data_IF_520710300147
#
_entry.id   IF_520710300147
#
_cell.length_a   1.000
_cell.length_b   1.000
_cell.length_c   1.000
_cell.angle_alpha   90.00
_cell.angle_beta   90.00
_cell.angle_gamma   90.00
#
_symmetry.space_group_name_H-M   'P 1'
#
loop_
_entity.id
_entity.type
_entity.pdbx_description
1 polymer ?
#
# COMPACT_ATOMS: atom_id res chain seq x y z
N UNK A 1 -29.79 60.99 0.94
CA UNK A 1 -31.11 60.51 1.29
C UNK A 1 -31.93 59.92 0.31
N UNK A 2 -31.54 58.57 0.22
CA UNK A 2 -32.51 57.27 -0.68
C UNK A 2 -31.39 56.46 -0.75
N UNK A 3 -31.74 55.25 0.22
CA UNK A 3 -32.98 54.86 0.21
C UNK A 3 -33.39 53.53 -0.47
N UNK A 4 -32.48 53.05 -0.65
CA UNK A 4 -33.19 51.18 -1.20
C UNK A 4 -32.69 50.13 -0.58
N UNK A 5 -33.37 49.72 0.25
CA UNK A 5 -33.48 48.31 0.68
C UNK A 5 -33.76 47.17 -0.14
N UNK A 6 -32.77 45.60 -0.03
CA UNK A 6 -32.90 44.74 -0.37
C UNK A 6 -33.49 43.85 0.27
N UNK A 7 -34.32 43.12 -0.12
CA UNK A 7 -35.33 42.65 0.62
C UNK A 7 -34.63 40.95 0.50
N UNK A 8 -34.49 40.47 1.73
CA UNK A 8 -33.82 38.85 1.65
C UNK A 8 -34.78 37.80 1.15
N UNK A 9 -34.01 36.74 1.02
CA UNK A 9 -34.97 35.63 -0.55
C UNK A 9 -35.95 34.57 1.01
N UNK A 10 -36.97 35.15 0.35
CA UNK A 10 -38.37 34.19 1.00
C UNK A 10 -37.65 32.59 0.93
N UNK A 11 -37.49 31.67 2.42
CA UNK A 11 -37.46 30.28 2.71
C UNK A 11 -39.14 29.60 2.42
N UNK A 12 -38.82 29.04 1.01
CA UNK A 12 -39.71 28.29 0.67
C UNK A 12 -40.49 26.82 1.81
N UNK A 13 -41.34 26.92 3.13
CA UNK A 13 -41.58 25.46 3.83
C UNK A 13 -42.00 24.74 2.55
N UNK A 14 -41.47 23.83 2.33
CA UNK A 14 -42.09 22.13 1.71
C UNK A 14 -42.64 21.46 2.88
N UNK A 15 -43.83 21.80 2.99
CA UNK A 15 -44.57 20.19 3.53
C UNK A 15 -43.82 18.90 3.50
N UNK A 16 -43.78 18.23 4.82
CA UNK A 16 -43.32 17.37 5.14
C UNK A 16 -44.66 15.75 4.70
N UNK A 17 -44.76 15.66 3.48
CA UNK A 17 -44.66 13.79 3.02
C UNK A 17 -44.77 13.03 4.41
N UNK A 18 -46.60 12.07 4.05
CA UNK A 18 -45.93 11.06 5.20
C UNK A 18 -45.11 9.70 5.31
N UNK A 19 -44.85 9.60 6.11
CA UNK A 19 -44.18 8.59 6.46
C UNK A 19 -44.50 7.18 5.43
N UNK A 20 -43.53 6.73 4.52
CA UNK A 20 -43.65 5.64 3.92
C UNK A 20 -42.58 4.39 5.10
N UNK A 21 -43.65 3.54 5.39
CA UNK A 21 -43.38 1.99 6.25
C UNK A 21 -42.39 1.35 5.39
N UNK A 22 -41.58 1.04 6.30
CA UNK A 22 -40.46 0.61 5.91
C UNK A 22 -40.86 -0.73 5.57
N UNK A 23 -40.57 -0.89 3.97
CA UNK A 23 -41.10 -2.60 3.10
C UNK A 23 -39.79 -3.53 3.62
N UNK A 24 -40.24 -4.28 4.53
CA UNK A 24 -38.75 -5.14 4.77
C UNK A 24 -39.05 -6.12 3.95
N UNK A 25 -38.08 -5.59 2.83
CA UNK A 25 -37.71 -6.48 1.61
C UNK A 25 -36.88 -7.57 2.46
N UNK A 26 -37.55 -9.08 2.14
CA UNK A 26 -36.78 -10.31 2.57
C UNK A 26 -35.40 -10.31 1.17
N UNK A 27 -34.28 -10.46 2.36
CA UNK A 27 -33.21 -10.60 1.07
C UNK A 27 -33.36 -11.96 0.75
N UNK A 28 -33.72 -12.34 -0.69
CA UNK A 28 -34.13 -13.59 -1.14
C UNK A 28 -32.18 -14.02 -0.79
N UNK A 29 -32.37 -15.18 0.04
CA UNK A 29 -30.88 -16.13 -0.40
C UNK A 29 -31.17 -16.70 -1.42
N UNK A 30 -31.05 -17.11 -2.67
CA UNK A 30 -30.46 -17.38 -3.79
C UNK A 30 -29.19 -17.66 -3.50
N UNK A 31 -28.63 -18.87 -3.40
CA UNK A 31 -27.57 -19.72 -3.68
C UNK A 31 -26.71 -18.90 -4.66
N UNK A 32 -25.43 -18.11 -3.83
CA UNK A 32 -24.19 -17.95 -4.63
C UNK A 32 -23.62 -18.55 -5.04
N UNK A 33 -23.87 -18.30 -6.06
CA UNK A 33 -22.91 -19.55 -7.47
C UNK A 33 -21.41 -18.98 -6.75
N UNK A 34 -20.73 -20.04 -6.50
CA UNK A 34 -19.38 -19.15 -6.27
C UNK A 34 -18.44 -18.81 -7.89
N UNK A 35 -19.18 -17.75 -8.32
CA UNK A 35 -18.42 -16.94 -9.52
C UNK A 35 -16.90 -17.23 -9.21
N UNK A 36 -16.58 -18.34 -9.92
CA UNK A 36 -15.32 -18.22 -10.74
C UNK A 36 -14.33 -17.85 -9.41
N UNK A 37 -13.99 -18.70 -8.80
CA UNK A 37 -12.68 -18.66 -7.81
C UNK A 37 -11.74 -19.03 -8.04
N UNK A 38 -11.02 -17.98 -9.30
CA UNK A 38 -9.68 -18.15 -9.13
C UNK A 38 -8.92 -17.71 -8.67
N UNK A 39 -7.44 -17.93 -8.45
CA UNK A 39 -6.58 -17.87 -7.07
C UNK A 39 -6.74 -16.25 -6.96
N UNK A 40 -6.87 -15.85 -5.55
CA UNK A 40 -6.64 -14.43 -5.13
C UNK A 40 -5.59 -15.01 -4.31
N UNK A 41 -4.71 -13.96 -5.35
CA UNK A 41 -3.48 -13.68 -3.82
C UNK A 41 -3.58 -12.57 -3.16
N UNK A 42 -3.66 -12.64 -2.05
CA UNK A 42 -3.75 -11.92 -0.79
C UNK A 42 -1.96 -11.90 0.12
N UNK A 43 -1.29 -11.02 0.38
CA UNK A 43 -0.29 -10.85 1.40
C UNK A 43 -0.68 -9.65 2.09
N UNK A 44 -0.96 -10.35 3.84
CA UNK A 44 -0.92 -9.41 4.52
C UNK A 44 0.00 -8.65 5.50
N UNK A 45 -0.16 -7.61 6.42
CA UNK A 45 1.17 -8.05 7.52
C UNK A 45 1.36 -8.33 8.50
N UNK A 46 1.98 -9.28 8.88
CA UNK A 46 2.53 -10.38 9.54
C UNK A 46 3.77 -10.42 10.27
N UNK A 47 4.18 -11.36 11.09
CA UNK A 47 5.91 -11.44 11.19
C UNK A 47 6.74 -11.40 10.46
N UNK A 48 8.01 -10.69 10.04
CA UNK A 48 8.88 -10.91 9.18
C UNK A 48 10.20 -11.76 10.44
N UNK A 49 11.21 -12.06 10.07
CA UNK A 49 12.09 -12.19 10.33
C UNK A 49 13.46 -11.41 11.38
N UNK A 50 12.89 -10.02 10.27
CA UNK A 50 13.67 -8.81 10.53
C UNK A 50 12.73 -8.25 11.47
N UNK A 51 11.48 -8.10 11.36
CA UNK A 51 10.53 -7.49 12.51
C UNK A 51 10.58 -8.59 13.52
N UNK A 52 10.62 -9.74 13.71
CA UNK A 52 10.96 -10.49 15.20
C UNK A 52 12.39 -10.22 15.86
N UNK A 53 13.03 -9.98 15.17
CA UNK A 53 14.83 -9.73 15.60
C UNK A 53 14.56 -8.35 16.10
N UNK A 54 14.09 -7.27 15.63
CA UNK A 54 14.01 -6.03 16.01
C UNK A 54 12.78 -6.39 17.24
N UNK A 55 11.74 -6.40 17.21
CA UNK A 55 11.41 -7.09 18.88
C UNK A 55 11.68 -7.38 19.89
N UNK A 56 12.75 -8.63 19.80
CA UNK A 56 13.47 -8.99 20.69
C UNK A 56 14.57 -7.97 21.24
N UNK A 57 15.20 -7.44 20.05
CA UNK A 57 16.35 -6.80 20.49
C UNK A 57 15.64 -5.24 21.03
N UNK A 58 14.52 -4.84 21.27
CA UNK A 58 13.89 -3.68 21.75
C UNK A 58 13.59 -3.92 22.94
N UNK A 59 13.13 -5.89 23.35
CA UNK A 59 12.87 -5.80 24.29
C UNK A 59 13.78 -6.20 25.49
N UNK A 60 14.88 -6.81 24.77
CA UNK A 60 16.08 -7.03 25.65
C UNK A 60 17.23 -5.62 26.09
N UNK A 61 16.95 -4.68 25.35
CA UNK A 61 17.37 -3.02 25.61
C UNK A 61 16.45 -2.47 26.77
N UNK A 62 15.20 -2.88 26.64
CA UNK A 62 14.28 -2.31 28.16
C UNK A 62 14.83 -3.13 29.17
N UNK A 63 15.14 -4.62 28.88
CA UNK A 63 15.24 -5.26 30.64
C UNK A 63 16.53 -4.74 30.76
N UNK A 64 17.30 -4.43 29.84
CA UNK A 64 18.66 -4.13 30.26
C UNK A 64 18.65 -2.77 30.99
N UNK A 65 17.95 -1.61 30.50
CA UNK A 65 17.97 -0.51 31.16
C UNK A 65 16.82 -0.76 32.52
N UNK A 66 16.02 -1.29 32.78
CA UNK A 66 15.09 -1.46 33.64
C UNK A 66 16.50 -2.30 35.04
N UNK A 67 17.06 -3.28 35.05
CA UNK A 67 18.03 -3.62 35.28
C UNK A 67 19.58 -2.64 35.94
N UNK A 68 19.91 -2.47 34.99
CA UNK A 68 21.11 -1.51 35.21
C UNK A 68 20.77 0.03 35.36
N UNK A 69 20.08 0.55 37.02
CA UNK A 69 19.91 1.44 37.00
C UNK A 69 20.65 2.64 36.42
N UNK A 70 22.41 2.93 36.77
CA UNK A 70 23.03 3.38 36.12
C UNK A 70 23.00 3.49 34.15
N UNK A 71 22.23 2.82 33.59
CA UNK A 71 22.61 2.92 32.55
C UNK A 71 21.99 4.08 31.79
N UNK A 72 22.84 4.93 31.03
CA UNK A 72 22.70 6.10 30.51
C UNK A 72 21.83 6.27 29.37
N UNK A 73 21.01 7.69 29.75
CA UNK A 73 19.65 7.71 28.94
C UNK A 73 18.84 6.46 28.94
N UNK A 74 18.73 6.33 30.42
CA UNK A 74 17.69 4.73 30.67
C UNK A 74 16.26 5.29 30.15
N UNK A 75 15.86 6.22 30.70
CA UNK A 75 14.57 6.44 30.41
C UNK A 75 14.29 6.71 28.82
N UNK A 76 14.99 7.29 28.64
CA UNK A 76 14.70 7.60 26.69
C UNK A 76 14.93 6.70 26.45
N UNK A 77 15.81 5.54 26.30
CA UNK A 77 16.04 4.18 25.70
C UNK A 77 14.76 3.27 26.13
N UNK A 78 13.93 3.39 27.42
CA UNK A 78 12.57 2.21 27.78
C UNK A 78 11.84 3.29 26.72
N UNK A 79 11.68 4.68 26.91
CA UNK A 79 10.47 5.14 26.14
C UNK A 79 10.35 4.50 24.52
N UNK A 80 11.82 5.02 24.05
CA UNK A 80 12.18 5.09 22.70
C UNK A 80 11.55 3.03 22.06
N UNK A 81 12.34 2.57 23.12
CA UNK A 81 12.37 1.02 22.39
C UNK A 81 10.77 0.42 22.73
N UNK A 82 10.20 0.59 24.07
CA UNK A 82 9.18 0.41 23.74
C UNK A 82 7.86 0.38 23.03
N UNK A 83 7.49 1.84 22.83
CA UNK A 83 6.89 2.60 21.78
C UNK A 83 7.41 2.08 20.61
N UNK A 84 8.72 1.66 19.90
CA UNK A 84 9.00 1.05 18.62
C UNK A 84 8.60 -0.72 18.73
N UNK A 85 8.98 -1.24 19.76
CA UNK A 85 8.29 -2.49 19.75
C UNK A 85 6.84 -2.58 19.59
N UNK A 86 5.90 -1.94 20.43
CA UNK A 86 4.66 -2.00 20.39
C UNK A 86 4.03 -1.44 19.15
N UNK A 87 4.44 -0.26 18.85
CA UNK A 87 4.17 -0.40 17.30
C UNK A 87 3.96 -0.98 16.36
N UNK A 88 5.44 -1.32 16.37
CA UNK A 88 5.79 -2.99 15.35
C UNK A 88 5.13 -3.89 15.60
N UNK A 89 4.61 -4.64 17.19
CA UNK A 89 3.75 -5.42 16.81
C UNK A 89 2.24 -5.60 16.61
N UNK A 90 1.67 -4.16 17.00
CA UNK A 90 0.41 -3.85 16.63
C UNK A 90 0.43 -3.76 14.79
N UNK A 91 1.66 -3.44 14.34
CA UNK A 91 1.36 -3.24 12.48
C UNK A 91 1.25 -4.69 12.07
N UNK A 92 2.41 -5.87 12.84
CA UNK A 92 2.60 -7.13 12.55
C UNK A 92 0.53 -7.80 12.48
N UNK A 93 0.34 -7.32 14.37
CA UNK A 93 -1.09 -7.87 14.39
C UNK A 93 -2.57 -7.57 13.61
N UNK A 94 -2.42 -6.49 13.12
CA UNK A 94 -3.60 -5.70 12.33
C UNK A 94 -4.03 -6.32 11.28
N UNK A 95 -3.11 -7.58 10.87
CA UNK A 95 -3.12 -8.32 9.62
C UNK A 95 -4.08 -7.61 8.20
N UNK A 96 -3.59 -6.37 8.25
CA UNK A 96 -3.99 -5.78 7.38
C UNK A 96 -3.42 -5.93 5.78
N UNK A 97 -4.28 -5.76 4.78
CA UNK A 97 -3.82 -6.14 3.60
C UNK A 97 -2.58 -5.34 3.44
N UNK A 98 -1.52 -5.98 2.80
CA UNK A 98 -0.24 -5.00 2.18
C UNK A 98 -0.60 -5.34 0.63
N UNK A 99 -1.07 -6.28 -0.19
CA UNK A 99 -1.13 -6.56 -1.60
C UNK A 99 -1.97 -7.40 -1.36
N UNK A 100 -3.15 -7.19 -2.21
CA UNK A 100 -3.99 -7.87 -3.05
C UNK A 100 -4.51 -7.95 -4.24
N UNK A 101 -4.49 -9.40 -5.14
CA UNK A 101 -4.33 -9.75 -6.79
C UNK A 101 -5.69 -10.32 -6.85
N UNK A 102 -6.69 -9.72 -7.65
CA UNK A 102 -7.64 -10.37 -7.60
C UNK A 102 -8.27 -10.38 -9.10
N UNK A 103 -9.51 -10.97 -9.82
CA UNK A 103 -10.03 -10.32 -10.72
C UNK A 103 -10.36 -8.85 -11.72
N UNK A 104 -10.90 -7.76 -10.27
CA UNK A 104 -10.64 -6.59 -10.29
C UNK A 104 -9.32 -6.15 -10.62
N UNK A 105 -8.04 -6.26 -10.17
CA UNK A 105 -6.84 -5.35 -10.60
C UNK A 105 -6.28 -5.87 -9.17
N UNK A 106 -4.99 -4.98 -9.29
CA UNK A 106 -4.15 -5.05 -8.21
C UNK A 106 -4.37 -4.08 -7.36
N UNK A 107 -4.67 -4.31 -6.10
CA UNK A 107 -4.95 -3.63 -4.58
C UNK A 107 -3.85 -3.35 -4.02
N UNK A 108 -2.99 -2.52 -3.62
CA UNK A 108 -1.67 -1.77 -2.44
C UNK A 108 -2.17 -1.55 -1.52
N UNK A 109 -2.24 -1.83 -0.19
CA UNK A 109 -2.23 -1.48 0.95
C UNK A 109 -2.09 -0.47 0.92
N UNK A 110 -2.86 0.56 1.91
CA UNK A 110 -3.11 1.34 2.21
C UNK A 110 -1.89 2.03 3.05
N UNK A 111 -0.78 3.45 3.39
CA UNK A 111 0.02 3.72 4.25
C UNK A 111 -1.36 3.97 5.68
N UNK A 112 -1.07 3.50 6.85
CA UNK A 112 -1.28 3.23 8.09
C UNK A 112 -2.61 4.58 9.03
N UNK A 113 -2.10 5.56 8.04
CA UNK A 113 -2.65 7.06 7.97
C UNK A 113 -3.80 7.26 7.72
N UNK A 114 -4.80 6.55 6.56
CA UNK A 114 -5.92 6.80 5.96
C UNK A 114 -6.17 5.29 5.54
N UNK A 115 -6.63 4.76 6.54
CA UNK A 115 -7.79 3.21 6.55
C UNK A 115 -9.16 3.68 6.21
N UNK A 116 -9.55 4.49 6.08
CA UNK A 116 -10.92 4.59 5.99
C UNK A 116 -11.84 4.35 4.68
N UNK A 117 -11.04 5.35 3.77
CA UNK A 117 -11.37 5.26 2.27
C UNK A 117 -11.00 3.86 1.48
N UNK A 118 -11.31 2.85 1.38
CA UNK A 118 -11.45 1.35 0.63
C UNK A 118 -11.41 2.19 -0.85
N UNK A 119 -10.78 1.05 -1.82
CA UNK A 119 -10.96 1.58 -3.56
C UNK A 119 -9.94 2.07 -4.01
N UNK A 120 -8.86 2.11 -3.46
CA UNK A 120 -7.72 2.41 -4.00
C UNK A 120 -7.12 1.26 -5.13
N UNK A 121 -7.61 0.60 -5.65
CA UNK A 121 -7.23 -0.68 -6.74
C UNK A 121 -6.95 -0.19 -7.80
N UNK A 122 -6.02 -0.38 -8.25
CA UNK A 122 -5.69 -0.42 -10.07
C UNK A 122 -6.71 -1.66 -10.79
N UNK A 123 -7.69 -1.31 -11.44
CA UNK A 123 -8.03 -1.71 -12.42
C UNK A 123 -6.77 -2.22 -13.47
N UNK A 124 -7.18 -4.10 -14.33
CA UNK A 124 -6.20 -4.31 -15.12
C UNK A 124 -5.95 -3.58 -16.27
N UNK A 125 -6.74 -3.13 -16.59
CA UNK A 125 -6.54 -2.45 -17.76
C UNK A 125 -6.18 -1.07 -17.78
N UNK A 126 -5.74 -0.90 -16.84
CA UNK A 126 -4.53 0.53 -16.31
C UNK A 126 -3.25 0.20 -16.20
N UNK A 127 -3.37 -1.01 -15.82
CA UNK A 127 -1.96 -2.08 -15.90
C UNK A 127 -1.13 -2.20 -16.60
N UNK A 128 0.20 -1.66 -17.05
CA UNK A 128 1.23 -2.33 -18.11
C UNK A 128 2.05 -3.15 -17.80
N UNK A 129 2.36 -2.75 -16.27
CA UNK A 129 3.41 -4.11 -15.74
C UNK A 129 3.65 -4.03 -14.31
N UNK A 130 3.18 -5.57 -13.70
CA UNK A 130 3.68 -5.25 -12.12
C UNK A 130 5.24 -5.42 -12.07
N UNK A 131 6.01 -4.79 -11.46
CA UNK A 131 7.63 -4.62 -11.41
C UNK A 131 8.10 -5.24 -9.76
N UNK A 132 8.75 -5.77 -9.82
CA UNK A 132 9.44 -5.82 -8.34
C UNK A 132 11.08 -5.49 -8.37
N UNK A 133 11.32 -5.07 -7.40
CA UNK A 133 12.72 -4.66 -7.23
C UNK A 133 13.22 -4.37 -5.69
N UNK A 134 14.54 -3.99 -5.65
CA UNK A 134 15.17 -3.73 -4.57
C UNK A 134 15.95 -2.29 -4.62
N UNK A 135 15.41 -1.94 -3.12
CA UNK A 135 16.39 -0.40 -3.16
C UNK A 135 17.44 -0.92 -2.32
N UNK A 136 18.43 -0.35 -2.32
CA UNK A 136 19.59 -0.10 -1.18
C UNK A 136 19.18 1.26 -0.43
N UNK A 137 18.99 0.89 0.64
CA UNK A 137 18.83 2.30 1.63
C UNK A 137 20.54 3.09 2.20
N UNK A 138 20.48 4.32 2.30
CA UNK A 138 21.69 4.61 3.14
C UNK A 138 22.68 3.72 4.06
N UNK A 139 22.04 3.17 4.82
CA UNK A 139 22.61 2.33 6.01
C UNK A 139 23.22 0.73 5.40
N UNK A 140 22.93 0.93 3.66
CA UNK A 140 23.90 -0.56 3.23
C UNK A 140 22.56 -1.64 2.96
N UNK A 141 21.52 -1.54 3.99
CA UNK A 141 20.67 -2.51 3.61
C UNK A 141 19.73 -2.70 2.46
N UNK A 142 19.60 -3.75 2.01
CA UNK A 142 18.36 -3.95 0.93
C UNK A 142 17.02 -4.05 1.09
N UNK A 143 16.05 -3.21 0.66
CA UNK A 143 14.84 -3.22 0.89
C UNK A 143 13.68 -3.49 -0.44
N UNK A 144 13.13 -4.73 -0.32
CA UNK A 144 11.96 -4.74 -1.74
C UNK A 144 10.92 -4.00 -1.37
N UNK A 145 10.72 -3.96 -3.11
CA UNK A 145 9.61 -3.22 -3.35
C UNK A 145 8.84 -3.75 -4.42
N UNK A 146 7.43 -3.53 -4.20
CA UNK A 146 6.53 -3.68 -6.04
C UNK A 146 5.57 -2.45 -5.91
N UNK A 147 5.91 -2.13 -7.42
CA UNK A 147 5.34 -1.25 -8.40
C UNK A 147 4.54 -1.64 -9.37
N UNK A 148 3.24 -0.90 -9.30
CA UNK A 148 2.31 -0.90 -10.65
C UNK A 148 2.42 -0.05 -11.70
N UNK A 149 3.43 -0.38 -12.77
CA UNK A 149 3.57 0.43 -13.55
C UNK A 149 2.07 0.81 -14.65
N UNK A 150 1.73 1.92 -14.80
CA UNK A 150 0.32 2.20 -15.27
C UNK A 150 0.31 2.41 -17.00
N UNK A 151 -0.15 2.38 -17.75
CA UNK A 151 -0.48 2.66 -18.93
C UNK A 151 -0.07 4.64 -18.87
N UNK A 152 0.22 4.41 -20.20
CA UNK A 152 0.78 6.38 -19.86
C UNK A 152 -0.99 6.71 -20.20
N UNK A 153 -2.05 6.58 -20.38
CA UNK A 153 -3.12 7.13 -20.74
C UNK A 153 -3.84 6.84 -19.67
N UNK A 154 -3.29 5.85 -18.35
CA UNK A 154 -4.37 5.48 -17.25
C UNK A 154 -3.78 6.56 -16.08
N UNK A 155 -2.70 7.09 -16.37
CA UNK A 155 -1.60 7.67 -15.33
C UNK A 155 -2.48 9.06 -14.45
N UNK A 156 -3.40 8.75 -13.58
CA UNK A 156 -4.29 9.60 -12.96
C UNK A 156 -3.03 9.90 -11.58
N UNK A 157 -3.83 11.10 -10.88
CA UNK A 157 -2.88 11.58 -9.75
C UNK A 157 -2.50 11.19 -8.43
N UNK A 158 -2.52 8.95 -8.87
CA UNK A 158 -2.21 8.50 -7.88
C UNK A 158 -0.98 8.87 -6.95
N UNK A 159 -0.62 9.65 -6.63
CA UNK A 159 0.62 10.02 -5.76
C UNK A 159 0.63 10.07 -4.46
N UNK A 160 0.31 9.12 -4.32
CA UNK A 160 0.14 8.67 -2.72
C UNK A 160 1.69 9.26 -1.73
N UNK A 161 2.65 8.73 -2.37
CA UNK A 161 4.28 9.27 -1.97
C UNK A 161 4.13 11.02 -2.76
N UNK A 162 4.85 11.74 -1.75
CA UNK A 162 4.68 12.94 -1.59
C UNK A 162 6.34 13.29 -2.64
N UNK A 163 5.52 14.32 -3.89
CA UNK A 163 6.56 14.11 -4.85
C UNK A 163 7.94 15.02 -4.31
N UNK A 164 8.27 15.03 -3.20
CA UNK A 164 9.44 15.11 -2.30
C UNK A 164 10.24 13.91 -1.83
N UNK A 165 9.55 13.47 -1.92
CA UNK A 165 10.14 11.84 -1.68
C UNK A 165 10.70 11.15 -2.63
N UNK A 166 9.80 11.43 -4.28
CA UNK A 166 10.11 10.66 -5.30
C UNK A 166 11.15 11.80 -6.01
N UNK A 167 11.73 12.53 -5.05
CA UNK A 167 12.75 13.75 -5.68
C UNK A 167 14.47 13.43 -5.14
N UNK A 168 14.32 12.88 -4.13
CA UNK A 168 15.38 11.86 -3.52
C UNK A 168 15.67 10.65 -4.04
N UNK A 169 15.15 10.59 -5.13
CA UNK A 169 15.35 9.19 -6.46
C UNK A 169 16.76 8.56 -6.53
N UNK A 170 16.14 7.07 -6.47
CA UNK A 170 17.55 6.31 -6.77
C UNK A 170 17.85 6.52 -8.20
N UNK A 171 18.76 6.72 -8.47
CA UNK A 171 19.48 6.52 -9.83
C UNK A 171 18.74 5.24 -10.41
N UNK A 172 18.68 5.94 -11.67
CA UNK A 172 17.84 4.65 -12.72
C UNK A 172 16.70 3.96 -12.42
N UNK A 173 15.46 4.26 -11.52
CA UNK A 173 14.66 4.25 -11.59
C UNK A 173 13.59 5.02 -11.70
N UNK A 174 12.67 5.01 -12.58
CA UNK A 174 12.02 6.53 -13.60
C UNK A 174 10.98 6.54 -11.90
N UNK A 175 10.92 8.19 -11.91
CA UNK A 175 10.22 8.65 -10.94
C UNK A 175 8.48 8.30 -10.60
N UNK A 176 8.24 7.58 -11.89
CA UNK A 176 6.25 7.47 -11.69
C UNK A 176 6.16 5.91 -11.05
N UNK A 177 7.23 5.40 -11.26
CA UNK A 177 7.35 4.20 -10.56
C UNK A 177 7.81 3.62 -9.07
N UNK A 178 8.84 4.83 -8.56
CA UNK A 178 9.11 5.09 -7.21
C UNK A 178 7.47 5.82 -6.73
N UNK A 179 6.77 6.34 -7.34
CA UNK A 179 5.41 7.09 -6.40
C UNK A 179 4.32 6.22 -6.14
N UNK A 180 4.42 4.80 -7.75
CA UNK A 180 3.11 3.53 -7.64
C UNK A 180 4.29 1.94 -6.33
N UNK A 181 5.25 2.89 -6.19
CA UNK A 181 5.66 1.63 -5.41
C UNK A 181 5.59 1.62 -3.86
N UNK A 182 5.18 0.47 -3.53
CA UNK A 182 5.29 -0.06 -2.14
C UNK A 182 6.41 -1.14 -1.85
N UNK A 183 7.12 -0.23 -0.82
CA UNK A 183 7.91 -1.33 0.17
C UNK A 183 7.21 -2.51 0.73
N UNK A 184 7.71 -3.70 0.73
CA UNK A 184 7.43 -4.91 1.12
C UNK A 184 8.46 -5.38 2.69
N UNK A 185 6.96 -4.28 3.46
CA UNK A 185 7.90 -3.96 4.91
C UNK A 185 6.93 -4.72 5.57
N UNK A 186 7.46 -5.82 6.83
CA UNK A 186 5.99 -6.30 7.57
C UNK A 186 5.25 -6.83 6.84
N UNK A 187 5.30 -7.46 5.57
CA UNK A 187 4.56 -8.71 4.93
C UNK A 187 5.34 -9.51 4.03
N UNK A 188 5.34 -10.57 3.94
CA UNK A 188 5.69 -11.92 2.66
C UNK A 188 5.48 -11.52 1.63
N UNK A 189 6.47 -11.11 0.31
CA UNK A 189 5.54 -11.16 -1.01
C UNK A 189 6.29 -12.79 -1.59
N UNK A 190 5.17 -13.75 -1.82
CA UNK A 190 5.70 -15.07 -2.25
C UNK A 190 5.32 -14.63 -3.58
N UNK A 191 6.64 -14.75 -4.59
CA UNK A 191 6.61 -14.47 -5.94
C UNK A 191 5.60 -15.60 -7.29
N UNK A 192 6.02 -17.10 -6.68
CA UNK A 192 5.34 -17.74 -7.50
C UNK A 192 3.90 -17.69 -7.73
N UNK A 193 3.08 -17.65 -6.59
CA UNK A 193 1.80 -17.14 -6.47
C UNK A 193 1.29 -16.26 -6.74
N UNK A 194 1.83 -14.83 -6.56
CA UNK A 194 2.04 -13.36 -7.00
C UNK A 194 2.17 -13.49 -8.66
N UNK A 195 2.79 -14.46 -9.51
CA UNK A 195 2.86 -14.15 -11.14
C UNK A 195 1.47 -15.13 -11.37
N UNK A 196 1.37 -16.39 -10.79
CA UNK A 196 0.49 -17.64 -11.04
C UNK A 196 -0.88 -16.56 -11.04
N UNK A 197 -1.08 -15.63 -10.29
CA UNK A 197 -2.39 -14.93 -9.94
C UNK A 197 -2.54 -13.74 -10.86
N UNK A 198 -1.55 -13.16 -11.31
CA UNK A 198 -1.33 -12.22 -12.25
C UNK A 198 -1.55 -13.09 -13.29
N UNK A 199 -0.98 -13.91 -13.84
CA UNK A 199 -1.08 -14.83 -14.91
C UNK A 199 -2.50 -15.39 -15.55
N UNK A 200 -3.47 -15.45 -14.67
CA UNK A 200 -4.42 -15.85 -14.28
C UNK A 200 -5.44 -15.07 -14.52
N UNK A 201 -5.77 -13.67 -14.05
CA UNK A 201 -6.44 -12.61 -13.89
C UNK A 201 -5.93 -11.81 -15.31
N UNK A 202 -4.66 -11.51 -15.40
CA UNK A 202 -4.49 -10.63 -16.50
C UNK A 202 -3.28 -11.18 -17.52
N UNK A 203 -3.12 -12.21 -18.12
CA UNK A 203 -2.01 -12.91 -18.62
C UNK A 203 -1.46 -11.72 -20.03
N UNK A 204 -1.72 -10.73 -20.38
CA UNK A 204 -1.26 -9.85 -20.82
C UNK A 204 -0.34 -8.44 -20.15
N UNK A 205 -0.60 -8.79 -18.74
CA UNK A 205 0.14 -7.58 -17.79
C UNK A 205 1.97 -8.77 -17.17
N UNK A 206 2.22 -8.45 -17.36
CA UNK A 206 4.09 -8.59 -17.43
C UNK A 206 4.48 -8.70 -15.93
N UNK A 207 5.08 -9.66 -15.06
CA UNK A 207 5.62 -9.77 -13.74
C UNK A 207 7.31 -9.64 -13.82
N UNK A 208 7.82 -8.36 -14.02
CA UNK A 208 9.03 -8.24 -14.03
C UNK A 208 9.57 -8.34 -13.06
N UNK A 209 10.91 -9.06 -12.50
CA UNK A 209 11.33 -8.96 -11.32
C UNK A 209 12.81 -8.70 -11.38
N UNK A 210 13.38 -7.19 -11.20
CA UNK A 210 14.97 -6.72 -10.78
C UNK A 210 15.23 -6.76 -9.91
N UNK A 211 15.03 -7.75 -8.83
CA UNK A 211 15.64 -8.08 -7.83
C UNK A 211 16.60 -9.03 -8.13
N UNK A 212 16.33 -10.09 -9.48
CA UNK A 212 17.68 -10.75 -9.64
C UNK A 212 18.31 -10.30 -10.58
N UNK A 213 18.49 -9.29 -10.89
CA UNK A 213 19.38 -8.69 -11.55
C UNK A 213 20.90 -8.29 -10.74
N UNK A 214 21.59 -9.29 -10.38
CA UNK A 214 22.48 -9.54 -9.59
C UNK A 214 23.65 -9.90 -10.08
N UNK A 215 23.58 -10.00 -11.48
CA UNK A 215 24.71 -10.87 -12.69
C UNK A 215 24.91 -9.84 -13.96
N UNK A 216 24.45 -8.79 -14.40
CA UNK A 216 24.66 -8.24 -15.63
C UNK A 216 24.58 -6.81 -15.08
N UNK A 217 26.38 -6.85 -15.00
CA UNK A 217 26.56 -5.93 -15.87
C UNK A 217 26.45 -4.97 -17.07
N UNK A 218 25.70 -4.00 -16.92
CA UNK A 218 25.84 -3.42 -18.14
C UNK A 218 25.24 -3.78 -19.51
N UNK A 219 23.71 -3.81 -18.80
CA UNK A 219 22.69 -4.04 -19.76
C UNK A 219 21.35 -2.89 -19.93
N UNK A 220 21.38 -2.01 -19.13
CA UNK A 220 20.75 -0.31 -18.57
C UNK A 220 20.84 0.10 -19.48
N UNK A 221 20.83 -0.19 -21.11
CA UNK A 221 20.82 0.66 -22.31
C UNK A 221 19.64 0.10 -23.25
N UNK A 222 19.03 -1.07 -22.93
CA UNK A 222 17.56 -1.58 -23.60
C UNK A 222 16.48 -0.71 -23.48
N UNK A 223 16.50 -0.76 -22.36
CA UNK A 223 15.01 0.52 -22.60
C UNK A 223 14.27 1.43 -22.47
N UNK A 224 15.56 2.41 -22.70
CA UNK A 224 14.75 3.51 -22.59
C UNK A 224 15.34 3.93 -24.31
N UNK A 225 14.99 3.28 -24.87
CA UNK A 225 15.47 3.81 -26.25
C UNK A 225 14.65 2.82 -27.67
N UNK A 226 13.08 3.68 -27.71
CA UNK A 226 12.25 3.38 -29.10
C UNK A 226 11.19 4.06 -28.98
N UNK A 227 10.86 5.31 -29.10
CA UNK A 227 9.93 6.05 -29.73
C UNK A 227 10.88 6.03 -31.00
N UNK A 228 10.13 5.77 -32.21
CA UNK A 228 9.97 6.09 -33.21
C UNK A 228 8.74 6.53 -33.73
#
# INVERSE_FOLDING_TARGET
>A
MTGTDDPAPERANTPAGPAAEPRTAEPGGGPVTPLDDGPVYEARFGFTPKGVVLIVFSVAFVVLAVVFPEFPHRVATIVFMSVAAVAMTAICLSGWLGLRVDRTGVTLGRPMTRYRDTDGGVPWDDIAAVVLYTQRLPSGTQQSYIAVRRHPHAATDLYWVSRAVSRVAIPGVAPELVAASRAIVAWRLDHDRLTAAVGHWAPHVPVLDHRRVSRWGTAARFFLGRRR
#
